data_IF_436231688321
#
_entry.id   IF_436231688321
#
_cell.length_a   1.000
_cell.length_b   1.000
_cell.length_c   1.000
_cell.angle_alpha   90.00
_cell.angle_beta   90.00
_cell.angle_gamma   90.00
#
_symmetry.space_group_name_H-M   'P 1'
#
loop_
_entity.id
_entity.type
_entity.pdbx_description
1 polymer ?
#
# COMPACT_ATOMS: atom_id res chain seq x y z
N UNK A 1 -8.91 12.35 -22.14
CA UNK A 1 -8.00 11.27 -21.09
C UNK A 1 -6.66 11.83 -21.88
N UNK A 2 -5.93 12.34 -21.47
CA UNK A 2 -4.37 12.30 -22.07
C UNK A 2 -3.93 10.80 -22.08
N UNK A 3 -3.51 10.11 -23.13
CA UNK A 3 -2.91 9.07 -23.04
C UNK A 3 -1.70 8.86 -22.16
N UNK A 4 -1.67 8.33 -20.76
CA UNK A 4 -0.05 7.80 -20.27
C UNK A 4 0.38 7.40 -21.07
N UNK A 5 1.93 7.52 -21.20
CA UNK A 5 2.89 7.25 -21.93
C UNK A 5 3.11 5.91 -21.31
N UNK A 6 3.23 4.92 -22.14
CA UNK A 6 3.54 3.36 -20.99
C UNK A 6 4.65 2.63 -22.25
N UNK A 7 5.63 3.68 -23.20
CA UNK A 7 6.55 3.19 -23.96
C UNK A 7 8.09 4.00 -23.85
N UNK A 8 7.93 3.87 -22.48
CA UNK A 8 9.23 4.33 -21.96
C UNK A 8 10.56 3.76 -22.15
N UNK A 9 11.59 3.84 -22.99
CA UNK A 9 12.97 3.33 -23.36
C UNK A 9 13.65 3.61 -21.82
N UNK A 10 14.66 2.57 -21.71
CA UNK A 10 15.87 2.82 -20.46
C UNK A 10 16.14 4.32 -20.96
N UNK A 11 17.10 4.31 -21.74
CA UNK A 11 17.70 5.87 -22.15
C UNK A 11 17.05 6.78 -22.09
N UNK A 12 15.59 7.35 -21.96
CA UNK A 12 14.94 7.90 -21.66
C UNK A 12 14.58 8.43 -20.33
N UNK A 13 14.31 7.11 -19.64
CA UNK A 13 14.70 7.26 -18.01
C UNK A 13 15.77 7.25 -17.76
N UNK A 14 16.98 7.00 -18.21
CA UNK A 14 18.39 7.46 -17.45
C UNK A 14 18.18 9.18 -17.69
N UNK A 15 17.82 9.26 -19.03
CA UNK A 15 17.91 11.00 -19.18
C UNK A 15 17.52 12.01 -18.41
N UNK A 16 16.15 11.11 -17.67
CA UNK A 16 15.31 12.37 -16.40
C UNK A 16 16.38 12.24 -15.18
N UNK A 17 16.55 10.87 -15.13
CA UNK A 17 17.10 10.82 -14.17
C UNK A 17 18.76 11.34 -13.80
N UNK A 18 19.44 12.12 -14.49
CA UNK A 18 20.28 12.91 -14.78
C UNK A 18 20.31 14.08 -14.96
N UNK A 19 19.10 14.40 -14.87
CA UNK A 19 18.83 15.92 -14.94
C UNK A 19 19.41 16.52 -13.81
N UNK A 20 19.58 18.04 -14.08
CA UNK A 20 19.70 18.69 -12.40
C UNK A 20 18.29 18.66 -11.50
N UNK A 21 18.46 18.71 -10.38
CA UNK A 21 17.39 18.29 -9.55
C UNK A 21 16.57 19.46 -9.64
N UNK A 22 16.65 21.04 -10.13
CA UNK A 22 15.73 22.21 -9.78
C UNK A 22 14.70 22.09 -11.78
N UNK A 23 15.31 21.09 -12.31
CA UNK A 23 15.09 20.65 -13.53
C UNK A 23 14.30 19.90 -13.64
N UNK A 24 14.53 18.42 -13.01
CA UNK A 24 13.41 17.59 -12.88
C UNK A 24 12.10 18.15 -11.97
N UNK A 25 12.51 19.33 -11.21
CA UNK A 25 11.37 19.88 -10.14
C UNK A 25 10.47 19.95 -10.95
N UNK A 26 10.94 21.32 -12.06
CA UNK A 26 10.20 22.06 -12.65
C UNK A 26 9.35 21.28 -14.07
N UNK A 27 10.03 20.25 -14.29
CA UNK A 27 9.02 19.29 -15.45
C UNK A 27 7.79 18.62 -14.62
N UNK A 28 8.64 17.42 -13.46
CA UNK A 28 7.40 17.31 -12.67
C UNK A 28 6.46 18.08 -12.12
N UNK A 29 6.28 19.33 -11.79
CA UNK A 29 5.31 20.37 -11.07
C UNK A 29 4.59 20.85 -12.61
N UNK A 30 5.38 20.74 -13.74
CA UNK A 30 4.71 21.58 -15.08
C UNK A 30 3.37 20.32 -15.30
N UNK A 31 3.82 18.56 -15.50
CA UNK A 31 3.03 17.59 -15.36
C UNK A 31 1.85 17.90 -14.76
N UNK A 32 2.36 17.54 -13.69
CA UNK A 32 1.87 17.65 -12.29
C UNK A 32 0.22 18.42 -12.75
N UNK A 33 0.56 19.92 -13.00
CA UNK A 33 -0.41 20.74 -13.11
C UNK A 33 -1.11 20.77 -13.86
N UNK A 34 -0.81 19.96 -15.43
CA UNK A 34 -1.68 19.41 -16.53
C UNK A 34 -2.50 18.35 -16.18
N UNK A 35 -2.58 17.63 -15.45
CA UNK A 35 -3.41 16.33 -15.02
C UNK A 35 -3.78 16.77 -13.67
N UNK A 36 -3.40 17.14 -12.76
CA UNK A 36 -4.01 17.22 -11.46
C UNK A 36 -4.33 18.37 -11.11
N UNK A 37 -5.43 18.58 -10.38
CA UNK A 37 -5.31 20.21 -9.59
C UNK A 37 -4.04 20.85 -8.66
N UNK A 38 -3.76 21.66 -8.71
CA UNK A 38 -2.49 21.91 -8.05
C UNK A 38 -2.03 21.96 -6.96
N UNK A 39 -4.01 22.21 -6.08
CA UNK A 39 -3.92 22.51 -4.78
C UNK A 39 -4.16 20.99 -4.28
N UNK A 40 -4.42 19.99 -4.62
CA UNK A 40 -4.89 18.46 -3.98
C UNK A 40 -3.66 17.59 -3.47
N UNK A 41 -4.08 17.45 -2.84
CA UNK A 41 -2.92 16.41 -2.33
C UNK A 41 -3.88 14.89 -1.50
N UNK A 42 -3.63 14.09 -1.45
CA UNK A 42 -4.57 13.04 -0.75
C UNK A 42 -3.64 12.60 0.09
N UNK A 43 -4.44 12.57 1.07
CA UNK A 43 -3.70 12.41 2.73
C UNK A 43 -4.32 10.59 3.05
N UNK A 44 -3.11 9.60 2.82
CA UNK A 44 -3.31 8.56 3.38
C UNK A 44 -2.92 7.96 4.88
N UNK A 45 -2.84 7.16 5.40
CA UNK A 45 -3.04 6.85 6.57
C UNK A 45 -2.64 5.53 6.37
N UNK A 46 -1.64 5.09 7.11
CA UNK A 46 -1.04 3.60 7.01
C UNK A 46 -0.81 2.55 8.20
N UNK A 47 -1.55 1.66 8.31
CA UNK A 47 -1.84 0.94 9.71
C UNK A 47 -0.93 -0.47 9.28
N UNK A 48 -0.31 -0.92 10.30
CA UNK A 48 0.36 -2.33 10.46
C UNK A 48 -0.94 -3.24 10.69
N UNK A 49 -1.77 -3.80 10.26
CA UNK A 49 -2.74 -4.92 11.12
C UNK A 49 -2.09 -5.92 11.33
N UNK A 50 -0.86 -6.25 10.98
CA UNK A 50 -0.17 -7.58 11.55
C UNK A 50 1.68 -6.69 11.72
N UNK A 51 2.43 -7.07 12.64
CA UNK A 51 3.68 -6.60 12.50
C UNK A 51 4.37 -8.13 13.03
N UNK A 52 5.45 -7.73 12.62
CA UNK A 52 6.28 -8.71 12.79
C UNK A 52 6.10 -10.49 12.54
N UNK A 53 7.62 -11.19 12.36
CA UNK A 53 7.48 -12.68 12.57
C UNK A 53 7.11 -12.75 11.27
N UNK A 54 7.49 -11.81 9.92
CA UNK A 54 7.31 -12.34 8.49
C UNK A 54 8.63 -13.36 7.96
N UNK A 55 8.59 -14.56 7.58
CA UNK A 55 8.95 -15.25 7.22
C UNK A 55 9.92 -15.16 5.87
N UNK A 56 9.85 -14.19 5.33
CA UNK A 56 10.69 -13.61 3.98
C UNK A 56 11.64 -12.72 4.80
N UNK A 57 13.21 -13.12 3.79
CA UNK A 57 14.40 -12.35 4.18
C UNK A 57 14.51 -11.21 3.50
N UNK A 58 13.91 -10.51 3.33
CA UNK A 58 14.12 -9.12 2.57
C UNK A 58 14.91 -8.65 3.20
N UNK A 59 16.47 -8.00 3.13
CA UNK A 59 17.64 -7.34 3.09
C UNK A 59 17.20 -6.19 4.35
N UNK A 60 16.58 -5.50 4.02
CA UNK A 60 16.26 -4.31 4.75
C UNK A 60 15.05 -4.26 6.11
N UNK A 61 14.40 -5.09 5.42
CA UNK A 61 12.86 -5.43 6.09
C UNK A 61 12.83 -5.54 7.79
N UNK A 62 12.66 -4.31 8.50
CA UNK A 62 12.87 -4.90 10.50
C UNK A 62 11.62 -5.92 10.83
N UNK A 63 10.53 -6.21 9.74
CA UNK A 63 9.84 -7.58 10.53
C UNK A 63 10.06 -9.14 10.54
N UNK A 64 11.26 -9.34 9.09
CA UNK A 64 11.40 -10.51 9.02
C UNK A 64 12.26 -10.91 9.91
N UNK A 65 11.95 -12.35 10.88
CA UNK A 65 12.05 -13.15 11.58
C UNK A 65 13.77 -13.61 11.56
N UNK A 66 14.59 -12.92 10.21
CA UNK A 66 15.95 -12.84 10.27
C UNK A 66 16.63 -11.14 10.63
N UNK A 67 15.68 -10.49 10.84
CA UNK A 67 16.39 -9.44 11.25
C UNK A 67 16.50 -9.37 12.74
N UNK A 68 17.42 -8.88 13.50
CA UNK A 68 17.14 -8.59 14.68
C UNK A 68 17.36 -7.31 14.84
N UNK A 69 16.01 -6.91 14.82
CA UNK A 69 15.14 -5.35 14.97
C UNK A 69 14.55 -5.15 16.24
N UNK A 70 14.68 -5.92 16.59
CA UNK A 70 13.60 -6.03 18.27
C UNK A 70 12.16 -5.88 18.35
N UNK A 71 11.48 -6.31 16.87
CA UNK A 71 10.25 -6.20 16.15
C UNK A 71 9.09 -7.02 17.06
N UNK A 72 8.74 -7.11 17.52
CA UNK A 72 7.92 -8.40 18.06
C UNK A 72 6.97 -8.78 17.54
N UNK A 73 6.78 -10.17 17.08
CA UNK A 73 5.38 -10.69 16.28
C UNK A 73 4.05 -10.42 16.84
N UNK A 74 3.67 -9.86 16.08
CA UNK A 74 1.69 -9.77 16.54
C UNK A 74 1.23 -10.65 15.69
N UNK A 75 -0.04 -11.18 16.30
CA UNK A 75 -1.32 -11.59 15.96
C UNK A 75 -2.09 -10.36 14.72
N UNK A 76 -3.06 -10.88 14.16
CA UNK A 76 -3.74 -10.23 13.47
C UNK A 76 -4.80 -9.18 14.21
N UNK A 77 -4.63 -8.38 14.01
CA UNK A 77 -5.18 -7.03 14.77
C UNK A 77 -7.21 -7.61 14.71
N UNK A 78 -7.57 -7.31 15.61
CA UNK A 78 -9.00 -7.26 15.48
C UNK A 78 -10.00 -6.70 14.90
N UNK A 79 -10.86 -6.76 14.13
CA UNK A 79 -11.79 -6.30 13.08
C UNK A 79 -11.99 -4.63 13.70
N UNK A 80 -12.33 -4.60 14.74
CA UNK A 80 -12.97 -3.56 15.63
C UNK A 80 -11.98 -2.55 15.53
N UNK A 81 -11.11 -2.93 16.38
CA UNK A 81 -9.82 -1.96 16.57
C UNK A 81 -8.62 -1.33 15.04
N UNK A 82 -9.46 -2.46 14.30
CA UNK A 82 -9.19 -1.63 13.22
C UNK A 82 -9.72 -0.72 12.36
N UNK A 83 -10.56 -1.01 12.58
CA UNK A 83 -12.16 0.26 11.89
C UNK A 83 -12.08 0.87 12.95
N UNK A 84 -11.84 1.09 13.94
CA UNK A 84 -11.48 2.56 14.44
C UNK A 84 -10.37 3.15 14.66
N UNK A 85 -9.20 2.58 13.92
CA UNK A 85 -8.03 3.33 13.48
C UNK A 85 -8.23 3.83 12.29
N UNK A 86 -9.05 3.50 11.44
CA UNK A 86 -9.40 4.12 9.88
C UNK A 86 -10.82 5.10 10.31
N UNK A 87 -11.35 5.49 11.29
CA UNK A 87 -12.65 6.33 11.71
C UNK A 87 -11.60 7.57 12.45
N UNK A 88 -10.55 7.39 13.16
CA UNK A 88 -9.83 8.29 13.00
C UNK A 88 -8.56 8.87 12.19
N UNK A 89 -8.42 8.12 11.12
CA UNK A 89 -7.59 8.23 9.77
C UNK A 89 -8.30 9.53 9.35
N UNK A 90 -9.74 9.21 9.03
CA UNK A 90 -11.06 9.79 8.56
C UNK A 90 -11.36 10.85 9.08
N UNK A 91 -11.60 10.91 10.67
CA UNK A 91 -11.92 12.57 11.34
C UNK A 91 -10.59 13.57 11.24
N UNK A 92 -9.10 12.36 11.00
CA UNK A 92 -8.05 13.57 10.80
C UNK A 92 -7.71 14.03 9.08
N UNK A 93 -8.52 13.63 7.55
CA UNK A 93 -8.56 14.30 6.66
C UNK A 93 -8.34 13.13 5.88
N UNK A 94 -7.30 11.77 5.97
CA UNK A 94 -7.46 11.10 5.33
C UNK A 94 -8.37 10.56 4.50
N UNK A 95 -8.58 10.57 3.04
CA UNK A 95 -8.87 9.87 2.00
C UNK A 95 -8.74 8.21 1.65
N UNK A 96 -7.53 8.02 1.99
CA UNK A 96 -7.00 6.55 1.46
C UNK A 96 -6.48 5.82 2.97
N UNK A 97 -6.63 4.73 3.60
CA UNK A 97 -7.05 4.08 4.59
C UNK A 97 -6.00 2.59 4.01
N UNK A 98 -4.43 2.56 3.92
CA UNK A 98 -3.71 1.71 3.69
C UNK A 98 -3.45 0.54 5.03
N UNK A 99 -3.59 -0.87 5.02
CA UNK A 99 -3.20 -1.71 5.55
C UNK A 99 -2.38 -2.55 5.27
N UNK A 100 -1.19 -2.76 6.12
CA UNK A 100 0.16 -3.29 5.72
C UNK A 100 -0.14 -4.74 6.77
N UNK A 101 -0.04 -6.26 6.34
CA UNK A 101 0.46 -6.94 7.20
C UNK A 101 2.08 -7.81 6.60
N UNK A 102 2.65 -8.27 7.47
CA UNK A 102 3.91 -8.75 8.07
C UNK A 102 3.61 -10.33 7.55
N UNK A 103 3.48 -10.69 6.24
CA UNK A 103 3.57 -12.09 5.59
C UNK A 103 3.87 -12.43 4.79
N UNK A 104 4.31 -13.48 4.65
CA UNK A 104 4.48 -13.90 2.70
C UNK A 104 3.50 -14.12 2.39
N UNK A 105 2.02 -14.37 2.61
CA UNK A 105 0.80 -14.46 2.27
C UNK A 105 0.03 -14.89 3.35
N UNK A 106 -1.28 -14.24 3.29
CA UNK A 106 -2.53 -14.43 4.31
C UNK A 106 -2.70 -16.14 4.21
N UNK A 107 -3.34 -16.41 5.32
CA UNK A 107 -3.60 -18.09 5.59
C UNK A 107 -5.11 -17.40 5.18
N UNK A 108 -6.16 -18.57 5.13
CA UNK A 108 -7.30 -18.55 4.52
C UNK A 108 -8.52 -18.58 5.46
N UNK A 109 -7.87 -18.84 6.69
CA UNK A 109 -8.86 -18.68 8.01
C UNK A 109 -8.90 -17.26 8.53
N UNK A 110 -7.59 -16.51 8.02
CA UNK A 110 -7.51 -14.64 8.50
C UNK A 110 -8.61 -14.30 7.02
N UNK A 111 -8.56 -14.69 5.92
CA UNK A 111 -9.48 -13.95 5.04
C UNK A 111 -10.52 -13.33 5.36
N UNK A 112 -12.13 -14.10 6.17
CA UNK A 112 -13.06 -13.74 6.61
C UNK A 112 -12.98 -12.38 7.02
N UNK A 113 -11.82 -11.89 8.14
CA UNK A 113 -11.63 -10.58 9.13
C UNK A 113 -11.42 -9.67 8.16
N UNK A 114 -10.61 -10.02 7.00
CA UNK A 114 -9.84 -9.70 6.15
C UNK A 114 -10.62 -8.37 5.16
N UNK A 115 -11.72 -9.58 4.79
CA UNK A 115 -12.65 -9.04 4.33
C UNK A 115 -13.37 -8.38 4.91
N UNK A 116 -14.39 -8.25 5.95
CA UNK A 116 -15.10 -7.82 6.78
C UNK A 116 -14.30 -6.41 7.16
N UNK A 117 -12.88 -6.23 7.44
CA UNK A 117 -12.56 -4.95 7.34
C UNK A 117 -12.19 -3.74 6.16
N UNK A 118 -11.89 -4.85 5.22
CA UNK A 118 -11.99 -4.12 3.54
C UNK A 118 -13.32 -3.69 3.59
N UNK A 119 -14.50 -4.13 3.55
CA UNK A 119 -15.96 -3.97 4.01
C UNK A 119 -16.30 -2.58 4.11
N UNK A 120 -15.55 -2.21 6.11
CA UNK A 120 -15.86 -1.83 6.78
C UNK A 120 -15.16 -0.18 6.41
N UNK A 121 -14.10 -0.34 6.19
CA UNK A 121 -13.24 0.88 6.16
C UNK A 121 -13.70 1.41 4.52
N UNK A 122 -14.33 0.53 3.74
CA UNK A 122 -14.86 1.54 2.34
C UNK A 122 -16.54 1.95 2.61
N UNK A 123 -17.35 1.41 3.80
CA UNK A 123 -18.48 2.09 4.28
C UNK A 123 -18.11 3.15 4.52
N UNK A 124 -16.94 3.53 5.70
CA UNK A 124 -16.21 4.79 5.86
C UNK A 124 -16.51 5.89 4.97
N UNK A 125 -16.41 5.25 3.71
CA UNK A 125 -16.14 6.36 2.27
C UNK A 125 -14.58 6.67 2.48
N UNK A 126 -13.68 5.88 2.90
CA UNK A 126 -12.30 5.75 2.30
C UNK A 126 -12.18 4.81 1.46
N UNK A 127 -11.14 4.87 0.43
CA UNK A 127 -10.17 4.13 -0.80
C UNK A 127 -9.51 3.10 0.02
N UNK A 128 -9.53 2.12 -0.05
CA UNK A 128 -8.38 0.88 0.97
C UNK A 128 -7.86 0.67 -0.20
N UNK A 129 -6.65 0.29 0.11
CA UNK A 129 -5.30 0.10 -0.02
C UNK A 129 -4.81 -1.87 0.88
N UNK A 130 -4.15 -2.31 0.45
CA UNK A 130 -3.36 -3.55 1.17
C UNK A 130 -2.25 -4.15 0.67
N UNK A 131 -1.90 -4.42 1.84
CA UNK A 131 -0.13 -5.26 1.29
C UNK A 131 -0.34 -6.63 2.36
N UNK A 132 -0.39 -7.47 1.88
CA UNK A 132 -0.39 -8.86 2.94
C UNK A 132 0.52 -9.92 2.37
N UNK A 133 1.69 -9.46 1.20
CA UNK A 133 1.95 -10.54 0.94
C UNK A 133 2.01 -10.95 -0.59
N UNK A 134 2.31 -12.38 -0.80
CA UNK A 134 1.54 -13.22 -2.33
C UNK A 134 -0.14 -13.69 -2.09
N UNK A 135 -0.94 -13.40 -2.72
CA UNK A 135 -2.23 -13.57 -2.83
C UNK A 135 -2.48 -15.05 -3.69
N UNK A 136 -3.35 -15.50 -3.59
CA UNK A 136 -3.78 -16.88 -4.30
C UNK A 136 -4.62 -16.15 -4.97
N UNK A 137 -5.66 -16.90 -6.19
CA UNK A 137 -6.43 -16.42 -7.36
C UNK A 137 -7.38 -16.23 -6.18
N UNK A 138 -7.99 -16.95 -5.83
CA UNK A 138 -9.42 -17.22 -4.83
C UNK A 138 -8.79 -15.94 -3.81
N UNK A 139 -8.17 -15.68 -3.36
CA UNK A 139 -7.95 -14.74 -2.48
C UNK A 139 -8.27 -13.37 -2.87
N UNK A 140 -7.39 -13.51 -3.60
CA UNK A 140 -7.65 -11.78 -4.62
C UNK A 140 -8.84 -11.66 -4.92
N UNK A 141 -9.83 -12.64 -5.38
CA UNK A 141 -11.23 -12.64 -5.80
C UNK A 141 -11.96 -12.13 -4.78
N UNK A 142 -12.07 -13.03 -3.46
CA UNK A 142 -12.77 -12.13 -2.54
C UNK A 142 -12.29 -10.95 -1.57
N UNK A 143 -10.89 -10.38 -1.81
CA UNK A 143 -10.95 -9.14 -1.80
C UNK A 143 -11.01 -7.70 -3.11
N UNK A 144 -11.51 -8.40 -4.12
CA UNK A 144 -12.10 -7.62 -5.41
C UNK A 144 -13.52 -7.59 -5.12
N UNK A 145 -14.22 -8.82 -4.69
CA UNK A 145 -15.16 -9.28 -3.99
C UNK A 145 -15.95 -7.76 -3.11
N UNK A 146 -14.89 -7.83 -2.09
CA UNK A 146 -15.09 -7.04 -0.93
C UNK A 146 -14.81 -5.42 -1.18
N UNK A 147 -14.64 -5.51 -2.41
CA UNK A 147 -14.56 -3.80 -3.14
C UNK A 147 -12.72 -3.17 -2.91
N UNK A 148 -12.10 -4.14 -2.31
CA UNK A 148 -11.11 -3.18 -2.61
C UNK A 148 -10.22 -2.98 -3.37
N UNK A 149 -10.10 -1.25 -3.22
CA UNK A 149 -9.74 -0.18 -4.71
C UNK A 149 -8.05 -0.95 -5.18
N UNK A 150 -7.06 -0.87 -3.97
CA UNK A 150 -5.58 -0.70 -4.08
C UNK A 150 -4.92 -2.02 -3.92
N UNK A 151 -4.09 -2.84 -3.82
CA UNK A 151 -3.64 -4.04 -3.73
C UNK A 151 -1.94 -3.77 -3.92
N UNK A 152 -0.88 -3.69 -3.25
CA UNK A 152 0.19 -3.24 -3.16
C UNK A 152 0.98 -4.60 -3.20
N UNK A 153 2.30 -4.85 -3.56
CA UNK A 153 2.91 -5.89 -3.36
C UNK A 153 4.14 -5.82 -4.03
N UNK A 154 5.44 -5.60 -3.19
CA UNK A 154 6.36 -5.04 -3.26
C UNK A 154 7.73 -6.14 -3.47
N UNK A 155 8.59 -5.92 -4.59
CA UNK A 155 9.58 -6.61 -5.22
C UNK A 155 10.76 -6.19 -4.88
N UNK A 156 11.14 -6.41 -3.43
CA UNK A 156 12.51 -5.88 -2.45
C UNK A 156 13.38 -6.27 -2.54
N UNK A 157 13.73 -7.82 -3.94
CA UNK A 157 14.98 -7.51 -3.88
C UNK A 157 15.05 -7.61 -5.56
N UNK A 158 16.59 -7.57 -6.34
CA UNK A 158 17.18 -7.78 -7.36
C UNK A 158 17.33 -8.77 -7.56
N UNK A 159 17.40 -9.47 -8.56
CA UNK A 159 17.59 -10.85 -8.73
C UNK A 159 19.13 -11.33 -8.73
#
# INVERSE_FOLDING_TARGET
MTDIRTDWTRDEIATLFNLPFTELLFQAASVHREYHPPEQVQLCTLLSIKTGGCPEDCGYCSQSVHADSGVAATKLMDVQAVLQSAAQAKDHGSQRFCMGAAWRNPKDRDMPAIVEIVKGVRDMGLETCMTLGMLTEKQAGMLAEAGLDYYNHNIDSSP
#
